data_IF_232971596373
#
_entry.id   IF_232971596373
#
_cell.length_a   1.000
_cell.length_b   1.000
_cell.length_c   1.000
_cell.angle_alpha   90.00
_cell.angle_beta   90.00
_cell.angle_gamma   90.00
#
_symmetry.space_group_name_H-M   'P 1'
#
loop_
_entity.id
_entity.type
_entity.pdbx_description
1 polymer ?
#
# COMPACT_ATOMS: atom_id res chain seq x y z
N UNK A 1 -43.91 12.97 -41.04
CA UNK A 1 -44.14 11.33 -40.44
C UNK A 1 -43.71 11.02 -39.55
N UNK A 2 -44.86 10.72 -38.73
CA UNK A 2 -44.57 10.11 -37.59
C UNK A 2 -44.28 8.28 -37.64
N UNK A 3 -43.54 7.72 -37.26
CA UNK A 3 -43.34 6.32 -37.30
C UNK A 3 -43.78 5.78 -36.31
N UNK A 4 -44.99 4.69 -37.05
CA UNK A 4 -45.26 3.72 -36.11
C UNK A 4 -44.90 2.83 -35.34
N UNK A 5 -45.19 2.88 -34.03
CA UNK A 5 -44.68 2.19 -32.83
C UNK A 5 -44.43 0.79 -32.63
N UNK A 6 -43.72 -0.30 -33.10
CA UNK A 6 -44.08 -1.20 -33.16
C UNK A 6 -43.76 -1.90 -32.62
N UNK A 7 -44.68 -2.75 -31.92
CA UNK A 7 -44.65 -3.41 -30.18
C UNK A 7 -43.93 -4.76 -30.39
N UNK A 8 -43.72 -5.33 -31.46
CA UNK A 8 -42.91 -6.33 -31.39
C UNK A 8 -41.37 -6.26 -31.83
N UNK A 9 -40.43 -5.99 -30.84
CA UNK A 9 -38.67 -5.62 -31.34
C UNK A 9 -38.24 -6.86 -30.79
N UNK A 10 -38.07 -8.34 -30.89
CA UNK A 10 -37.54 -9.34 -31.01
C UNK A 10 -36.05 -9.14 -29.99
N UNK A 11 -35.79 -8.03 -30.62
CA UNK A 11 -34.06 -7.57 -29.35
C UNK A 11 -34.62 -6.95 -28.20
N UNK A 12 -35.70 -6.56 -28.06
CA UNK A 12 -36.05 -5.70 -26.69
C UNK A 12 -35.61 -6.91 -25.55
N UNK A 13 -35.90 -8.55 -25.90
CA UNK A 13 -35.10 -9.33 -24.80
C UNK A 13 -34.00 -9.25 -24.56
N UNK A 14 -32.95 -8.50 -25.60
CA UNK A 14 -31.67 -8.13 -25.02
C UNK A 14 -30.85 -7.05 -24.59
N UNK A 15 -32.03 -6.28 -24.97
CA UNK A 15 -31.97 -4.39 -24.46
C UNK A 15 -32.57 -4.49 -22.50
N UNK A 16 -33.47 -5.79 -22.28
CA UNK A 16 -33.75 -6.15 -21.03
C UNK A 16 -32.41 -6.64 -19.97
N UNK A 17 -31.63 -6.26 -19.56
CA UNK A 17 -31.19 -6.28 -18.79
C UNK A 17 -31.92 -6.49 -17.73
N UNK A 18 -32.01 -7.24 -17.09
CA UNK A 18 -32.87 -7.65 -15.82
C UNK A 18 -31.90 -7.34 -14.57
N UNK A 19 -31.81 -5.93 -14.20
CA UNK A 19 -30.79 -5.74 -13.18
C UNK A 19 -32.13 -6.35 -11.96
N UNK A 20 -31.37 -7.10 -11.13
CA UNK A 20 -32.50 -8.25 -10.24
C UNK A 20 -32.59 -7.36 -9.03
N UNK A 21 -34.01 -7.26 -8.58
CA UNK A 21 -34.29 -6.40 -7.17
C UNK A 21 -33.56 -6.10 -6.09
N UNK A 22 -32.94 -7.50 -5.89
CA UNK A 22 -31.90 -7.88 -5.04
C UNK A 22 -30.73 -6.49 -4.94
N UNK A 23 -30.23 -6.50 -6.06
CA UNK A 23 -28.99 -5.64 -5.92
C UNK A 23 -29.27 -4.35 -6.03
N UNK A 24 -30.59 -3.69 -5.45
CA UNK A 24 -31.03 -2.66 -5.45
C UNK A 24 -31.39 -1.97 -4.36
N UNK A 25 -31.60 -2.81 -3.17
CA UNK A 25 -31.69 -2.84 -1.46
C UNK A 25 -30.22 -2.73 -1.30
N UNK A 26 -29.47 -3.64 -1.73
CA UNK A 26 -28.13 -3.98 -1.49
C UNK A 26 -27.28 -2.60 -1.71
N UNK A 27 -27.93 -1.99 -3.01
CA UNK A 27 -27.08 -0.71 -3.45
C UNK A 27 -27.30 0.34 -2.40
N UNK A 28 -28.80 0.39 -2.33
CA UNK A 28 -29.05 1.75 -1.29
C UNK A 28 -27.98 1.65 0.39
N UNK A 29 -28.33 0.20 0.40
CA UNK A 29 -27.28 -0.23 2.15
C UNK A 29 -25.92 0.58 1.37
N UNK A 30 -25.59 -0.28 0.71
CA UNK A 30 -24.50 0.23 0.13
C UNK A 30 -23.42 1.40 0.01
N UNK A 31 -24.79 2.18 -0.96
CA UNK A 31 -24.51 3.85 -0.99
C UNK A 31 -24.79 4.54 0.24
N UNK A 32 -25.11 3.78 1.12
CA UNK A 32 -25.32 4.69 2.90
C UNK A 32 -23.52 4.99 3.77
N UNK A 33 -23.37 4.04 3.44
CA UNK A 33 -21.93 3.61 3.97
C UNK A 33 -20.72 4.02 3.74
N UNK A 34 -21.07 4.59 2.34
CA UNK A 34 -20.01 5.63 1.15
C UNK A 34 -19.77 6.48 2.11
N UNK A 35 -18.25 6.66 2.14
CA UNK A 35 -17.99 8.58 2.80
C UNK A 35 -18.25 9.31 1.23
N UNK A 36 -18.37 10.58 2.02
CA UNK A 36 -18.57 11.70 0.90
C UNK A 36 -17.59 11.70 0.51
N UNK A 37 -17.59 12.40 -0.75
CA UNK A 37 -16.29 13.05 -1.78
C UNK A 37 -15.55 14.57 -1.31
N UNK A 38 -15.65 14.41 -0.31
CA UNK A 38 -14.53 15.52 -0.06
C UNK A 38 -13.29 14.75 0.90
N UNK A 39 -12.63 16.05 1.04
CA UNK A 39 -11.10 15.84 1.22
C UNK A 39 -11.04 15.44 2.68
N UNK A 40 -9.91 13.59 2.76
CA UNK A 40 -10.40 13.22 4.08
C UNK A 40 -9.67 14.07 5.26
N UNK A 41 -10.12 13.90 6.21
CA UNK A 41 -9.07 14.68 7.43
C UNK A 41 -8.29 13.27 8.25
N UNK A 42 -7.14 13.99 8.55
CA UNK A 42 -6.49 13.30 9.07
C UNK A 42 -7.34 12.29 10.51
N UNK A 43 -7.88 13.37 11.50
CA UNK A 43 -8.59 12.49 12.63
C UNK A 43 -9.39 11.47 12.47
N UNK A 44 -10.16 11.48 10.92
CA UNK A 44 -10.58 10.00 10.80
C UNK A 44 -9.73 8.68 10.45
N UNK A 45 -8.32 9.60 9.25
CA UNK A 45 -7.49 8.41 9.05
C UNK A 45 -6.94 7.85 10.61
N UNK A 46 -6.44 8.72 11.40
CA UNK A 46 -6.10 8.50 12.33
C UNK A 46 -6.97 7.16 13.44
N UNK A 47 -8.04 7.81 13.33
CA UNK A 47 -9.23 6.40 14.40
C UNK A 47 -9.16 5.26 13.39
N UNK A 48 -9.09 4.98 11.53
CA UNK A 48 -9.52 4.06 10.85
C UNK A 48 -8.99 2.68 11.55
N UNK A 49 -7.58 2.72 11.76
CA UNK A 49 -7.19 1.84 12.06
C UNK A 49 -7.81 0.47 13.58
N UNK A 50 -7.98 1.85 13.89
CA UNK A 50 -9.09 1.21 15.47
C UNK A 50 -10.24 0.97 15.21
N UNK A 51 -10.99 1.69 14.33
CA UNK A 51 -12.62 1.47 14.49
C UNK A 51 -13.29 -0.08 13.54
N UNK A 52 -12.48 -0.90 13.10
CA UNK A 52 -12.76 -2.18 12.74
C UNK A 52 -12.14 -3.35 13.32
N UNK A 53 -12.31 -4.68 13.19
CA UNK A 53 -12.34 -5.91 13.74
C UNK A 53 -10.87 -6.48 12.81
N UNK A 54 -10.89 -6.39 11.00
CA UNK A 54 -9.81 -6.59 10.35
C UNK A 54 -8.23 -5.78 10.89
N UNK A 55 -8.25 -4.41 11.03
CA UNK A 55 -7.19 -3.06 11.22
C UNK A 55 -6.83 -3.84 12.61
N UNK A 56 -7.86 -4.19 13.89
CA UNK A 56 -7.54 -4.67 15.27
C UNK A 56 -6.90 -5.72 14.95
N UNK A 57 -7.03 -6.34 14.16
CA UNK A 57 -6.97 -7.99 14.14
C UNK A 57 -5.14 -8.24 13.44
N UNK A 58 -5.40 -7.31 12.27
CA UNK A 58 -3.94 -6.85 11.56
C UNK A 58 -2.63 -6.25 12.63
N UNK A 59 -3.17 -5.53 13.62
CA UNK A 59 -3.02 -4.54 14.38
C UNK A 59 -1.73 -5.58 15.84
N UNK A 60 -2.61 -6.61 16.02
CA UNK A 60 -2.51 -7.52 17.17
C UNK A 60 -1.89 -8.65 16.77
N UNK A 61 -1.99 -9.61 15.70
CA UNK A 61 -1.55 -10.71 15.29
C UNK A 61 -0.33 -10.43 14.22
N UNK A 62 -0.22 -9.31 13.60
CA UNK A 62 1.13 -9.38 12.66
C UNK A 62 2.35 -9.05 13.76
N UNK A 63 2.16 -7.42 14.46
CA UNK A 63 3.65 -7.03 15.15
C UNK A 63 4.49 -8.44 15.84
N UNK A 64 3.79 -9.53 16.65
CA UNK A 64 4.06 -10.58 17.34
C UNK A 64 4.88 -11.95 16.21
N UNK A 65 4.58 -11.95 14.88
CA UNK A 65 4.69 -12.65 13.74
C UNK A 65 6.01 -11.45 13.22
N UNK A 66 5.97 -10.76 12.16
CA UNK A 66 6.94 -9.96 12.27
C UNK A 66 8.32 -9.79 12.77
N UNK A 67 8.09 -9.66 14.34
CA UNK A 67 8.98 -9.50 15.39
C UNK A 67 9.70 -10.48 15.38
N UNK A 68 9.15 -11.77 15.51
CA UNK A 68 9.58 -13.05 15.27
C UNK A 68 10.42 -13.62 13.87
N UNK A 69 9.82 -13.00 12.67
CA UNK A 69 10.43 -13.60 11.63
C UNK A 69 11.43 -12.47 11.15
N UNK A 70 11.59 -10.97 11.91
CA UNK A 70 12.27 -10.18 11.25
C UNK A 70 13.68 -10.35 11.98
N UNK A 71 14.21 -10.83 13.23
CA UNK A 71 15.46 -11.01 13.92
C UNK A 71 15.90 -11.58 13.59
N UNK A 72 16.20 -12.68 12.33
CA UNK A 72 17.03 -13.44 12.08
C UNK A 72 17.81 -12.55 10.47
N UNK A 73 16.70 -11.29 10.30
CA UNK A 73 17.24 -10.38 9.34
C UNK A 73 17.81 -9.53 10.06
N UNK A 74 17.80 -9.08 10.90
CA UNK A 74 18.71 -8.09 11.54
C UNK A 74 19.82 -9.04 12.24
N UNK A 75 19.88 -10.03 12.44
CA UNK A 75 21.31 -10.90 13.13
C UNK A 75 21.90 -11.13 12.05
N UNK A 76 21.44 -11.43 10.33
CA UNK A 76 22.20 -11.11 9.24
C UNK A 76 22.95 -10.59 8.98
N UNK A 77 22.04 -8.91 8.99
CA UNK A 77 22.53 -7.98 8.43
C UNK A 77 23.76 -7.77 9.07
N UNK A 78 23.66 -7.64 10.42
CA UNK A 78 24.71 -7.79 12.11
C UNK A 78 26.03 -8.48 11.29
N UNK A 79 25.78 -9.81 10.59
CA UNK A 79 26.98 -11.00 10.83
C UNK A 79 27.31 -10.79 8.96
N UNK A 80 26.67 -10.15 8.41
CA UNK A 80 27.04 -9.63 6.64
C UNK A 80 27.98 -8.63 7.03
N UNK A 81 27.72 -7.64 7.50
CA UNK A 81 28.86 -6.48 7.67
C UNK A 81 30.49 -6.57 8.09
N UNK A 82 30.68 -7.87 9.15
CA UNK A 82 32.40 -8.60 8.60
C UNK A 82 32.38 -9.43 7.72
N UNK A 83 32.00 -9.64 6.93
CA UNK A 83 31.69 -11.01 5.72
C UNK A 83 32.49 -10.39 4.44
N UNK A 84 33.77 -9.49 5.04
CA UNK A 84 34.83 -9.00 4.15
C UNK A 84 35.13 -10.78 3.49
N UNK A 85 35.43 -10.13 1.74
CA UNK A 85 36.13 -11.58 1.27
C UNK A 85 36.55 -12.89 1.32
N UNK A 86 36.69 -12.52 2.76
CA UNK A 86 37.43 -14.13 2.81
C UNK A 86 36.85 -15.42 3.23
N UNK A 87 35.55 -14.99 3.89
CA UNK A 87 34.82 -16.47 4.14
C UNK A 87 33.55 -16.91 3.66
N UNK A 88 33.62 -17.00 2.51
CA UNK A 88 32.58 -17.09 1.62
C UNK A 88 31.80 -18.51 2.12
N UNK A 89 32.37 -19.44 2.75
CA UNK A 89 32.47 -20.89 3.01
C UNK A 89 31.41 -20.80 3.93
N UNK A 90 31.58 -19.80 5.43
CA UNK A 90 30.94 -19.42 6.11
C UNK A 90 29.22 -18.90 5.47
N UNK A 91 29.08 -18.33 4.85
CA UNK A 91 27.88 -17.65 4.00
C UNK A 91 27.33 -18.90 3.08
N UNK A 92 28.05 -19.96 2.61
CA UNK A 92 27.31 -21.28 2.38
C UNK A 92 26.74 -21.94 2.82
N UNK A 93 26.95 -22.18 4.27
CA UNK A 93 26.51 -22.86 5.58
C UNK A 93 25.25 -21.90 6.03
N UNK A 94 25.47 -20.86 6.18
CA UNK A 94 24.09 -20.17 6.61
C UNK A 94 23.24 -19.68 5.70
N UNK A 95 23.24 -19.47 4.60
CA UNK A 95 22.25 -19.43 3.70
C UNK A 95 20.84 -20.98 3.44
N UNK A 96 21.40 -21.58 3.73
CA UNK A 96 19.98 -22.75 4.10
C UNK A 96 19.07 -22.58 5.25
N UNK A 97 20.16 -22.08 5.97
CA UNK A 97 19.22 -21.99 7.55
C UNK A 97 18.03 -20.55 7.39
N UNK A 98 18.86 -19.26 6.81
CA UNK A 98 18.05 -18.24 6.45
C UNK A 98 17.46 -18.30 5.38
N UNK A 99 17.17 -18.95 4.25
CA UNK A 99 16.14 -18.78 3.32
C UNK A 99 14.82 -19.33 3.48
N UNK A 100 14.97 -20.61 4.40
CA UNK A 100 13.11 -20.29 4.86
C UNK A 100 12.71 -19.25 5.40
N UNK A 101 13.62 -18.88 6.14
CA UNK A 101 13.11 -17.98 7.34
C UNK A 101 13.04 -16.45 6.31
N UNK A 102 13.90 -15.85 5.53
CA UNK A 102 13.84 -14.93 4.54
C UNK A 102 12.17 -15.52 3.65
N UNK A 103 12.05 -16.34 3.40
CA UNK A 103 10.66 -16.97 2.10
C UNK A 103 9.68 -16.64 3.42
N UNK A 104 9.73 -17.07 4.38
CA UNK A 104 8.75 -16.82 5.68
C UNK A 104 8.49 -15.53 5.42
N UNK A 105 9.43 -14.79 5.97
CA UNK A 105 8.80 -13.34 6.11
C UNK A 105 8.50 -12.44 4.99
N UNK A 106 8.97 -12.79 3.85
CA UNK A 106 8.71 -12.34 2.45
C UNK A 106 7.43 -12.77 2.10
N UNK A 107 6.72 -13.76 3.32
CA UNK A 107 5.30 -14.06 2.32
C UNK A 107 4.19 -13.30 3.05
N UNK A 108 4.90 -13.64 4.67
CA UNK A 108 3.86 -13.06 5.77
C UNK A 108 3.88 -11.21 5.78
N UNK A 109 5.00 -10.35 4.86
CA UNK A 109 5.10 -8.97 4.91
C UNK A 109 4.91 -9.42 3.45
N UNK A 110 4.64 -9.90 2.67
CA UNK A 110 3.83 -9.61 0.97
C UNK A 110 1.79 -9.99 1.24
N UNK A 111 1.93 -10.40 2.59
CA UNK A 111 0.33 -10.52 2.83
C UNK A 111 0.03 -9.38 3.78
N UNK A 112 0.50 -9.07 4.19
CA UNK A 112 0.40 -7.66 4.95
C UNK A 112 0.24 -6.50 3.74
N UNK A 113 1.41 -6.56 3.06
CA UNK A 113 1.20 -5.40 1.99
C UNK A 113 0.05 -5.81 1.09
N UNK A 114 -0.42 -7.19 0.86
CA UNK A 114 -1.56 -7.27 0.02
C UNK A 114 -2.97 -6.74 0.70
N UNK A 115 -2.82 -7.14 1.86
CA UNK A 115 -3.94 -6.14 3.01
C UNK A 115 -4.31 -5.08 2.92
N UNK A 116 -2.99 -4.30 2.66
CA UNK A 116 -2.65 -2.66 2.84
C UNK A 116 -3.40 -2.02 1.64
N UNK A 117 -2.37 -2.85 0.32
CA UNK A 117 -3.33 -2.65 -0.96
C UNK A 117 -5.40 -2.81 -0.98
N UNK A 118 -5.62 -3.81 -0.31
CA UNK A 118 -7.00 -3.96 -0.16
C UNK A 118 -7.62 -2.70 0.18
N UNK A 119 -6.92 -2.37 1.48
CA UNK A 119 -7.12 -1.12 2.44
C UNK A 119 -7.74 0.63 1.39
N UNK A 120 -6.01 0.55 0.45
CA UNK A 120 -6.22 1.89 -0.33
C UNK A 120 -7.31 1.33 -1.46
N UNK A 121 -7.81 0.49 -1.89
CA UNK A 121 -8.56 -0.05 -3.00
C UNK A 121 -10.15 0.41 -2.36
N UNK A 122 -10.26 -0.29 -1.34
CA UNK A 122 -11.54 0.12 -0.48
C UNK A 122 -12.12 1.59 -0.18
N UNK A 123 -10.90 2.02 0.35
CA UNK A 123 -11.35 3.40 0.16
C UNK A 123 -11.29 4.36 -0.45
N UNK A 124 -10.46 3.49 -2.35
CA UNK A 124 -10.80 4.81 -3.45
C UNK A 124 -11.68 4.41 -4.07
N UNK A 125 -12.60 3.31 -3.48
CA UNK A 125 -13.93 3.18 -4.13
C UNK A 125 -15.08 3.29 -2.78
N UNK A 126 -14.41 4.65 -1.53
CA UNK A 126 -15.37 5.58 -0.80
C UNK A 126 -16.26 4.43 0.31
N UNK A 127 -15.46 3.23 0.25
CA UNK A 127 -16.02 2.29 1.48
C UNK A 127 -15.16 3.00 2.67
N UNK A 128 -16.69 2.41 3.97
CA UNK A 128 -15.87 3.01 5.32
C UNK A 128 -15.62 2.31 5.94
N UNK A 129 -15.99 0.95 5.85
CA UNK A 129 -15.62 -0.43 6.44
C UNK A 129 -13.93 -1.04 5.70
N UNK A 130 -13.52 -1.61 6.54
CA UNK A 130 -12.16 -2.46 6.62
C UNK A 130 -12.32 -3.27 5.22
N UNK A 131 -11.56 -3.70 4.49
CA UNK A 131 -11.63 -4.79 3.77
C UNK A 131 -11.79 -6.52 4.47
N UNK A 132 -11.98 -7.20 3.77
CA UNK A 132 -11.99 -8.60 4.15
C UNK A 132 -10.48 -9.10 4.00
N UNK A 133 -10.05 -9.54 4.96
CA UNK A 133 -8.81 -10.63 4.40
C UNK A 133 -8.79 -11.17 3.37
N UNK A 134 -7.25 -10.96 2.49
CA UNK A 134 -7.32 -11.96 1.59
C UNK A 134 -6.78 -13.19 1.84
N UNK A 135 -7.31 -14.00 0.65
CA UNK A 135 -6.90 -15.42 0.57
C UNK A 135 -5.33 -15.16 0.96
N UNK A 136 -4.80 -17.00 1.38
CA UNK A 136 -3.77 -16.95 1.20
C UNK A 136 -3.15 -17.49 -0.08
N UNK A 137 -2.84 -16.92 -0.86
CA UNK A 137 -2.46 -17.46 -1.91
C UNK A 137 -1.42 -17.14 -2.85
N UNK A 138 -0.20 -17.50 -2.72
CA UNK A 138 1.30 -17.05 -2.98
C UNK A 138 1.24 -16.48 -4.23
N UNK A 139 0.87 -16.97 -5.37
CA UNK A 139 1.16 -16.08 -6.60
C UNK A 139 0.29 -14.72 -6.28
N UNK A 140 -0.76 -14.49 -5.71
CA UNK A 140 -1.19 -13.11 -5.46
C UNK A 140 -0.73 -11.95 -4.74
N UNK A 141 0.47 -12.88 -3.01
CA UNK A 141 0.74 -12.20 -2.62
C UNK A 141 2.31 -11.58 -3.34
N UNK A 142 3.01 -12.73 -4.20
CA UNK A 142 4.18 -12.48 -4.91
C UNK A 142 4.19 -11.08 -5.53
N UNK A 143 2.83 -11.31 -6.92
CA UNK A 143 2.22 -10.49 -8.01
C UNK A 143 2.34 -8.72 -7.07
N UNK A 144 1.66 -8.65 -5.75
CA UNK A 144 1.46 -7.73 -4.74
C UNK A 144 2.85 -6.86 -4.22
N UNK A 145 3.89 -7.96 -3.93
CA UNK A 145 5.40 -7.73 -3.70
C UNK A 145 5.76 -6.97 -4.59
N UNK A 146 5.51 -7.41 -6.08
CA UNK A 146 6.05 -7.16 -7.22
C UNK A 146 5.79 -5.55 -7.33
N UNK A 147 4.59 -5.03 -7.10
CA UNK A 147 4.14 -3.75 -7.57
C UNK A 147 3.97 -3.08 -6.60
N UNK A 148 4.62 -3.49 -5.42
CA UNK A 148 5.40 -2.55 -4.25
C UNK A 148 6.82 -2.16 -4.24
N UNK A 149 7.38 -2.97 -4.76
CA UNK A 149 9.34 -3.16 -4.77
C UNK A 149 8.46 -2.07 -6.26
N UNK A 150 8.34 -2.56 -7.58
CA UNK A 150 8.39 -1.19 -8.48
C UNK A 150 8.04 -0.03 -8.40
N UNK A 151 6.66 0.30 -7.25
CA UNK A 151 6.34 1.87 -7.08
C UNK A 151 7.53 1.98 -6.06
N UNK A 152 8.41 1.53 -5.28
CA UNK A 152 9.66 1.93 -4.24
C UNK A 152 10.90 2.35 -5.11
N UNK A 153 10.96 1.51 -6.12
CA UNK A 153 12.20 1.92 -7.34
C UNK A 153 11.91 3.08 -7.96
N UNK A 154 10.58 3.24 -8.36
CA UNK A 154 10.50 4.20 -9.30
C UNK A 154 10.52 5.71 -8.56
N UNK A 155 9.59 5.64 -6.87
CA UNK A 155 9.92 6.92 -6.45
C UNK A 155 11.19 6.84 -5.95
N UNK A 156 12.22 5.48 -5.82
CA UNK A 156 13.41 6.24 -5.39
C UNK A 156 14.18 6.28 -6.52
N UNK A 157 14.05 6.35 -7.49
CA UNK A 157 14.66 7.03 -8.98
C UNK A 157 14.34 8.21 -9.03
N UNK A 158 13.25 8.13 -8.88
CA UNK A 158 12.66 10.06 -8.81
C UNK A 158 13.20 11.09 -8.04
N UNK A 159 13.60 10.99 -6.55
CA UNK A 159 14.41 11.06 -5.64
C UNK A 159 15.77 10.63 -5.28
N UNK A 160 16.06 9.53 -5.41
CA UNK A 160 17.44 9.22 -4.98
C UNK A 160 18.69 9.73 -6.17
N UNK A 161 18.06 9.76 -7.52
CA UNK A 161 18.79 10.25 -8.40
C UNK A 161 19.39 11.78 -8.23
N UNK A 162 18.29 12.44 -8.09
CA UNK A 162 18.73 13.74 -7.85
C UNK A 162 19.38 14.34 -6.09
N UNK A 163 18.88 13.18 -5.63
CA UNK A 163 19.42 13.27 -4.06
C UNK A 163 21.13 12.94 -4.20
N UNK A 164 21.36 12.10 -5.22
CA UNK A 164 22.53 11.15 -5.01
C UNK A 164 23.53 12.87 -5.79
N UNK A 165 23.22 13.19 -6.87
CA UNK A 165 23.65 14.56 -7.85
C UNK A 165 24.06 15.52 -6.81
N UNK A 166 22.79 16.01 -6.22
CA UNK A 166 22.73 16.84 -5.08
C UNK A 166 23.91 16.25 -3.65
N UNK A 167 24.05 15.37 -3.64
CA UNK A 167 25.05 14.69 -2.51
C UNK A 167 26.58 15.12 -3.55
N UNK A 168 26.69 15.01 -4.41
CA UNK A 168 27.95 14.76 -4.92
C UNK A 168 28.64 16.01 -5.22
N UNK A 169 27.58 17.19 -5.20
CA UNK A 169 28.23 18.30 -5.20
C UNK A 169 28.48 19.36 -3.81
N UNK A 170 27.67 19.05 -2.78
CA UNK A 170 27.48 20.01 -1.41
C UNK A 170 28.74 18.72 -0.64
N UNK A 171 29.09 17.52 -0.46
CA UNK A 171 29.91 16.95 0.11
C UNK A 171 29.43 16.78 1.32
N UNK A 172 28.49 17.67 2.10
CA UNK A 172 28.08 17.88 3.41
C UNK A 172 26.52 18.03 3.82
N UNK A 173 25.72 17.14 4.73
CA UNK A 173 24.44 17.46 4.88
C UNK A 173 24.64 18.69 6.11
N UNK A 174 24.47 20.04 6.23
CA UNK A 174 23.52 20.53 7.13
C UNK A 174 22.13 20.71 7.30
N UNK A 175 21.55 21.64 8.36
CA UNK A 175 20.83 21.88 8.35
C UNK A 175 20.12 22.76 7.62
N UNK A 176 20.86 23.43 7.18
CA UNK A 176 19.98 24.81 5.81
C UNK A 176 19.88 23.63 4.29
N UNK A 177 20.63 22.78 4.43
CA UNK A 177 20.74 21.72 3.15
C UNK A 177 19.57 20.65 3.45
N UNK A 178 19.04 20.50 4.85
CA UNK A 178 18.01 19.33 5.28
C UNK A 178 16.88 19.59 4.40
N UNK A 179 16.12 20.50 3.87
CA UNK A 179 14.99 21.07 3.35
C UNK A 179 15.30 20.82 1.92
N UNK A 180 16.39 20.77 1.57
CA UNK A 180 16.36 20.12 -0.26
C UNK A 180 16.39 18.48 0.03
N UNK A 181 16.89 18.01 0.86
CA UNK A 181 16.64 16.48 1.19
C UNK A 181 15.23 15.91 1.53
N UNK A 182 14.32 16.89 2.36
CA UNK A 182 12.88 16.67 2.90
C UNK A 182 12.02 16.52 1.54
N UNK A 183 12.62 18.04 0.59
CA UNK A 183 11.99 18.09 -0.22
C UNK A 183 11.84 16.66 -1.28
N UNK A 184 12.80 16.22 -1.58
CA UNK A 184 13.33 14.97 -2.86
C UNK A 184 12.62 13.64 -2.02
N UNK A 185 12.28 14.01 -0.61
CA UNK A 185 11.93 12.76 0.06
C UNK A 185 10.70 12.38 -0.09
N UNK A 186 9.92 13.93 0.04
CA UNK A 186 8.27 14.59 -0.33
C UNK A 186 8.08 13.92 -1.60
N UNK A 187 9.10 14.36 -2.71
CA UNK A 187 8.93 14.31 -4.23
C UNK A 187 8.54 12.91 -4.27
N UNK A 188 9.83 11.87 -4.04
CA UNK A 188 10.25 10.55 -4.06
C UNK A 188 8.68 9.58 -3.36
N UNK A 189 8.68 9.96 -2.20
CA UNK A 189 7.03 9.52 -1.72
C UNK A 189 6.12 9.67 -2.15
N UNK A 190 5.67 11.20 -2.96
CA UNK A 190 4.64 11.31 -3.76
C UNK A 190 4.38 10.35 -4.91
N UNK A 191 5.59 10.24 -5.69
CA UNK A 191 5.82 9.73 -6.84
C UNK A 191 5.26 8.13 -6.78
N UNK A 192 6.07 7.45 -5.89
CA UNK A 192 5.98 6.54 -5.41
C UNK A 192 4.62 5.84 -4.98
N UNK A 193 3.87 6.90 -4.33
CA UNK A 193 2.84 6.12 -3.98
C UNK A 193 1.62 6.24 -5.07
N UNK A 194 1.36 7.50 -5.87
CA UNK A 194 0.77 7.41 -6.96
C UNK A 194 1.33 6.12 -7.98
N UNK A 195 2.44 6.05 -8.10
CA UNK A 195 2.84 4.78 -8.89
C UNK A 195 2.53 3.21 -8.52
N UNK A 196 2.39 3.43 -7.06
CA UNK A 196 1.66 2.32 -6.05
C UNK A 196 0.30 2.09 -6.53
N UNK A 197 -0.57 3.14 -6.33
CA UNK A 197 -1.71 3.57 -6.81
C UNK A 197 -2.52 3.16 -8.14
N UNK A 198 -1.63 3.71 -9.09
CA UNK A 198 -1.86 3.14 -10.35
C UNK A 198 -1.79 1.51 -10.70
N UNK A 199 -0.64 1.02 -9.69
CA UNK A 199 -0.59 -0.33 -10.07
C UNK A 199 -1.27 -1.27 -9.52
N UNK A 200 -1.87 -0.64 -8.56
CA UNK A 200 -2.59 -1.39 -7.72
C UNK A 200 -4.20 -1.00 -8.35
N UNK A 201 -4.51 0.08 -8.76
CA UNK A 201 -5.93 0.44 -9.57
C UNK A 201 -6.55 -0.28 -10.80
N UNK A 202 -5.22 -0.57 -11.88
CA UNK A 202 -5.21 -0.87 -13.00
C UNK A 202 -4.76 -2.20 -13.38
N UNK A 203 -4.31 -3.29 -12.26
CA UNK A 203 -3.96 -4.39 -12.18
C UNK A 203 -3.09 -4.88 -13.13
N UNK A 204 -2.17 -3.72 -13.20
CA UNK A 204 -0.93 -4.40 -14.28
C UNK A 204 0.49 -3.45 -13.22
N UNK A 205 1.65 -3.92 -13.45
CA UNK A 205 2.74 -2.78 -13.15
C UNK A 205 2.83 -2.35 -13.88
N UNK A 206 2.94 -2.31 -15.19
CA UNK A 206 3.06 -1.24 -16.22
C UNK A 206 1.94 0.25 -16.06
N UNK A 207 0.97 -0.06 -15.29
CA UNK A 207 0.37 0.93 -15.20
C UNK A 207 0.92 2.28 -14.48
N UNK A 208 2.16 1.99 -13.61
CA UNK A 208 2.94 3.14 -12.38
C UNK A 208 4.20 3.59 -14.13
N UNK A 209 3.49 3.54 -15.29
CA UNK A 209 4.91 4.58 -15.90
C UNK A 209 5.09 5.78 -15.59
N UNK A 210 5.72 6.78 -15.74
CA UNK A 210 6.03 8.08 -15.26
C UNK A 210 4.95 9.35 -15.98
N UNK A 211 4.63 9.03 -17.33
CA UNK A 211 3.79 9.38 -17.94
C UNK A 211 2.05 9.78 -17.44
N UNK A 212 1.70 8.17 -16.83
CA UNK A 212 0.37 8.06 -16.20
C UNK A 212 0.62 9.23 -14.38
N UNK A 213 1.77 8.73 -14.10
CA UNK A 213 1.78 9.04 -12.84
C UNK A 213 1.70 10.59 -12.83
N UNK A 214 3.00 11.17 -13.70
CA UNK A 214 2.10 12.61 -13.86
C UNK A 214 1.38 13.39 -14.30
N UNK A 215 0.60 12.69 -15.12
CA UNK A 215 -0.42 13.36 -15.48
C UNK A 215 -1.80 12.92 -14.62
N UNK A 216 -1.33 12.06 -13.71
CA UNK A 216 -2.43 11.65 -12.10
C UNK A 216 -2.39 13.00 -11.17
N UNK A 217 -1.12 13.11 -11.17
CA UNK A 217 -0.53 14.00 -10.22
C UNK A 217 -1.26 15.22 -10.63
N UNK A 218 -0.80 15.62 -11.77
CA UNK A 218 -1.13 17.42 -12.51
C UNK A 218 -2.67 17.51 -12.36
N UNK A 219 -3.58 16.34 -12.41
CA UNK A 219 -4.88 16.29 -12.15
C UNK A 219 -5.58 16.68 -11.12
N UNK A 220 -4.79 15.82 -10.08
CA UNK A 220 -5.80 16.12 -8.81
C UNK A 220 -4.62 17.75 -8.16
N UNK A 221 -3.68 17.75 -8.39
CA UNK A 221 -3.17 19.50 -8.63
C UNK A 221 -2.80 19.00 -6.98
N UNK A 222 -2.98 20.50 -6.39
CA UNK A 222 -2.71 20.89 -4.76
C UNK A 222 -3.25 19.85 -3.37
N UNK A 223 -5.07 19.04 -4.55
CA UNK A 223 -5.40 18.45 -2.78
C UNK A 223 -4.12 16.95 -2.83
N UNK A 224 -3.46 16.74 -3.57
CA UNK A 224 -2.30 15.86 -3.41
C UNK A 224 -1.33 15.82 -2.70
N UNK A 225 -0.86 17.05 -1.69
CA UNK A 225 0.24 17.54 -1.02
C UNK A 225 -0.08 16.85 0.25
N UNK A 226 -1.39 16.97 1.00
CA UNK A 226 -1.42 16.71 1.73
C UNK A 226 -0.63 14.93 2.19
N UNK A 227 -1.56 14.50 1.52
CA UNK A 227 -1.31 12.45 1.25
C UNK A 227 0.09 12.19 1.36
N UNK A 228 0.79 13.58 0.34
CA UNK A 228 2.09 13.29 0.40
C UNK A 228 3.00 13.58 1.53
N UNK A 229 2.68 14.85 2.36
CA UNK A 229 3.44 15.23 3.63
C UNK A 229 3.37 14.16 4.42
N UNK A 230 1.83 13.37 4.46
CA UNK A 230 1.60 12.66 5.87
C UNK A 230 2.66 10.97 5.14
N UNK A 231 2.65 10.94 4.28
CA UNK A 231 3.47 10.02 3.79
C UNK A 231 4.95 9.95 4.26
N UNK A 232 5.57 11.41 3.68
CA UNK A 232 7.16 11.60 3.89
C UNK A 232 7.58 11.62 5.57
N UNK A 233 6.34 12.06 5.84
CA UNK A 233 6.48 12.16 7.42
C UNK A 233 6.39 10.27 8.54
N UNK A 234 5.23 10.20 7.67
CA UNK A 234 5.48 8.02 8.10
C UNK A 234 6.75 7.71 7.75
N UNK A 235 7.35 7.78 6.46
CA UNK A 235 8.82 7.25 6.58
C UNK A 235 9.47 7.42 7.02
N UNK A 236 9.83 8.86 7.05
CA UNK A 236 11.35 9.12 8.00
C UNK A 236 10.52 8.61 9.62
N UNK A 237 9.38 8.75 10.05
CA UNK A 237 9.66 8.10 11.71
C UNK A 237 9.67 6.73 11.44
N UNK A 238 9.27 5.81 10.21
CA UNK A 238 9.55 4.55 10.59
C UNK A 238 11.16 4.23 9.58
N UNK A 239 11.54 5.67 8.88
CA UNK A 239 13.18 5.11 8.60
C UNK A 239 13.77 5.76 10.32
N UNK A 240 13.45 6.88 10.75
CA UNK A 240 14.39 7.07 11.98
C UNK A 240 14.26 5.90 12.90
N UNK A 241 13.01 4.85 13.09
CA UNK A 241 12.78 3.65 13.73
C UNK A 241 13.89 3.13 13.24
N UNK A 242 13.95 2.66 12.37
CA UNK A 242 14.99 1.38 11.74
C UNK A 242 15.83 1.52 12.25
N UNK A 243 16.61 3.11 12.11
CA UNK A 243 18.15 3.56 12.36
C UNK A 243 18.66 3.57 14.23
N UNK A 244 17.08 4.05 14.26
CA UNK A 244 17.46 3.85 16.17
C UNK A 244 17.74 2.66 16.65
N UNK A 245 16.89 1.51 16.09
CA UNK A 245 16.93 -0.05 16.30
C UNK A 245 18.41 -0.65 15.88
N UNK A 246 19.25 0.00 15.02
CA UNK A 246 20.57 -0.53 14.66
C UNK A 246 21.19 0.18 15.04
N UNK A 247 21.17 1.49 16.04
CA UNK A 247 22.30 1.92 15.97
C UNK A 247 22.38 2.84 17.71
N UNK A 248 21.42 2.88 18.13
CA UNK A 248 21.05 3.58 19.18
C UNK A 248 20.76 2.41 20.30
N UNK A 249 20.09 1.33 20.31
CA UNK A 249 20.04 0.70 21.25
C UNK A 249 21.04 -0.34 21.84
N UNK A 250 21.26 0.23 23.31
CA UNK A 250 22.47 -0.49 24.23
C UNK A 250 22.05 -1.69 24.62
N UNK A 251 20.93 -2.48 24.97
CA UNK A 251 20.75 -3.99 25.31
C UNK A 251 20.06 -4.55 24.50
N UNK A 252 20.14 -5.79 24.42
CA UNK A 252 19.47 -6.59 23.14
C UNK A 252 17.91 -6.89 23.97
N UNK A 253 17.69 -7.22 25.17
CA UNK A 253 16.10 -7.28 25.36
C UNK A 253 15.40 -5.56 24.90
N UNK A 254 15.80 -4.48 24.85
CA UNK A 254 15.45 -3.08 24.66
C UNK A 254 15.18 -3.19 23.09
N UNK A 255 16.10 -4.02 22.52
CA UNK A 255 16.31 -4.10 21.22
C UNK A 255 14.78 -4.89 20.47
N UNK A 256 14.78 -5.90 21.18
CA UNK A 256 13.28 -6.92 20.61
C UNK A 256 12.08 -6.30 21.87
N UNK A 257 12.19 -5.50 22.60
CA UNK A 257 10.71 -4.83 22.58
C UNK A 257 10.79 -3.60 21.68
N UNK A 258 11.39 -2.86 21.39
CA UNK A 258 11.62 -1.77 20.08
C UNK A 258 11.09 -2.43 18.80
N UNK A 259 11.90 -3.35 18.53
CA UNK A 259 11.43 -4.02 17.48
C UNK A 259 9.86 -4.68 17.43
N UNK A 260 9.27 -4.93 17.99
CA UNK A 260 7.95 -5.25 18.44
C UNK A 260 7.02 -4.26 18.39
N UNK A 261 7.34 -3.23 19.50
CA UNK A 261 6.91 -1.63 19.17
C UNK A 261 7.04 -0.84 17.99
N UNK A 262 7.69 -0.87 16.91
CA UNK A 262 8.27 -0.84 15.71
C UNK A 262 7.22 -0.97 14.43
N UNK A 263 6.83 -3.04 14.76
CA UNK A 263 5.93 -3.41 13.91
C UNK A 263 4.66 -2.68 14.50
N UNK A 264 4.18 -2.61 15.64
CA UNK A 264 3.11 -1.56 15.54
C UNK A 264 3.01 -1.30 14.76
N UNK A 265 3.75 0.22 15.12
CA UNK A 265 3.19 1.70 14.92
C UNK A 265 3.98 1.87 13.26
N UNK A 266 4.45 0.70 12.39
CA UNK A 266 4.79 1.11 10.76
C UNK A 266 2.98 0.26 10.07
N UNK A 267 2.57 -0.57 11.03
CA UNK A 267 1.73 -1.38 10.41
C UNK A 267 0.26 -0.53 10.56
N UNK A 268 0.28 0.55 12.03
CA UNK A 268 -0.37 1.40 12.09
C UNK A 268 -0.72 2.52 11.09
N UNK A 269 0.59 3.25 11.04
CA UNK A 269 0.73 4.24 9.93
C UNK A 269 1.04 3.87 8.53
N UNK A 270 1.10 2.35 8.07
CA UNK A 270 0.56 2.14 6.92
C UNK A 270 -1.12 2.15 6.24
N UNK A 271 -1.48 2.05 7.59
CA UNK A 271 -2.85 1.31 7.34
C UNK A 271 -3.63 2.86 7.54
N UNK A 272 -3.03 4.10 7.94
CA UNK A 272 -3.75 5.22 8.02
C UNK A 272 -3.21 6.06 6.67
N UNK A 273 -2.20 5.97 6.05
CA UNK A 273 -1.42 6.37 4.65
C UNK A 273 -2.19 5.59 3.86
N UNK A 274 -2.47 3.99 3.62
CA UNK A 274 -3.36 4.10 2.69
C UNK A 274 -5.26 4.22 2.31
N UNK A 275 -5.53 4.51 3.69
CA UNK A 275 -6.81 5.24 4.11
C UNK A 275 -6.59 6.50 3.47
N UNK A 276 -5.50 7.55 4.01
CA UNK A 276 -5.66 8.60 3.48
C UNK A 276 -5.67 8.87 1.96
N UNK A 277 -4.77 7.91 0.99
CA UNK A 277 -4.48 7.88 0.08
C UNK A 277 -5.86 7.98 -0.86
N UNK A 278 -6.52 6.85 -0.51
CA UNK A 278 -7.45 6.00 -1.28
C UNK A 278 -8.70 7.14 -1.00
N UNK A 279 -8.78 7.67 0.19
CA UNK A 279 -9.98 8.69 0.68
C UNK A 279 -9.63 9.77 -0.76
N UNK A 280 -8.68 10.81 -0.88
CA UNK A 280 -7.77 11.25 -1.89
C UNK A 280 -8.25 10.82 -3.28
N UNK A 281 -8.08 9.57 -3.56
CA UNK A 281 -8.79 9.70 -4.81
C UNK A 281 -9.96 9.23 -5.24
N UNK A 282 -10.34 9.12 -3.34
CA UNK A 282 -12.23 8.55 -4.18
C UNK A 282 -13.11 10.26 -4.44
N UNK A 283 -11.60 11.13 -3.50
CA UNK A 283 -12.68 12.87 -3.83
C UNK A 283 -12.14 13.06 -5.64
N UNK A 284 -11.12 12.76 -5.87
CA UNK A 284 -11.10 13.17 -7.21
C UNK A 284 -11.14 12.28 -8.35
N UNK A 285 -12.20 11.33 -8.04
CA UNK A 285 -12.36 10.11 -9.11
C UNK A 285 -13.12 10.11 -10.47
N UNK A 286 -13.67 11.65 -10.39
CA UNK A 286 -13.86 12.09 -11.64
C UNK A 286 -13.22 12.48 -12.68
N UNK A 287 -12.06 13.18 -12.06
CA UNK A 287 -10.69 13.73 -12.90
C UNK A 287 -9.85 12.80 -13.12
N UNK A 288 -9.80 11.69 -12.71
CA UNK A 288 -8.78 10.38 -12.77
C UNK A 288 -9.05 9.38 -13.63
N UNK A 289 -10.73 9.29 -14.04
CA UNK A 289 -11.11 8.29 -15.03
C UNK A 289 -10.79 7.21 -14.26
N UNK A 290 -10.09 6.98 -13.35
CA UNK A 290 -9.71 5.47 -13.27
C UNK A 290 -10.97 4.33 -12.32
N UNK A 291 -12.05 5.11 -12.30
CA UNK A 291 -13.01 4.08 -10.91
C UNK A 291 -14.14 3.29 -11.71
N UNK A 292 -13.64 2.66 -13.04
CA UNK A 292 -14.80 2.56 -13.57
C UNK A 292 -15.21 0.55 -12.93
N UNK A 293 -14.97 0.04 -12.33
CA UNK A 293 -14.73 -1.41 -11.61
C UNK A 293 -13.66 -1.54 -10.55
N UNK A 294 -13.93 -2.20 -9.58
CA UNK A 294 -13.31 -2.83 -8.57
C UNK A 294 -11.90 -3.74 -9.40
N UNK A 295 -11.50 -3.95 -8.77
CA UNK A 295 -10.22 -4.28 -9.21
C UNK A 295 -9.97 -6.30 -8.93
N UNK A 296 -9.50 -7.15 -9.64
CA UNK A 296 -10.01 -8.57 -9.63
C UNK A 296 -9.40 -8.96 -8.43
N UNK A 297 -7.91 -8.86 -8.07
CA UNK A 297 -7.14 -8.98 -7.05
C UNK A 297 -8.00 -8.50 -5.79
N UNK A 298 -8.58 -7.08 -5.93
CA UNK A 298 -8.87 -7.04 -4.86
C UNK A 298 -10.57 -7.11 -4.72
N UNK A 299 -11.29 -7.93 -5.23
CA UNK A 299 -12.25 -8.89 -4.78
C UNK A 299 -12.49 -10.13 -4.87
N UNK A 300 -12.52 -10.30 -3.64
CA UNK A 300 -12.40 -11.77 -3.05
C UNK A 300 -12.94 -12.40 -3.74
N UNK A 301 -12.49 -13.68 -4.46
CA UNK A 301 -12.92 -14.64 -5.05
C UNK A 301 -14.35 -14.71 -4.53
N UNK A 302 -15.58 -14.29 -4.88
CA UNK A 302 -17.51 -15.02 -3.83
C UNK A 302 -17.27 -16.10 -4.53
N UNK A 303 -16.62 -17.33 -3.79
CA UNK A 303 -16.78 -18.81 -4.14
C UNK A 303 -18.43 -18.72 -4.31
N UNK A 304 -18.46 -19.12 -5.58
CA UNK A 304 -19.95 -19.78 -6.21
C UNK A 304 -19.62 -21.06 -5.49
N UNK A 305 -19.71 -21.40 -3.97
CA UNK A 305 -19.51 -22.71 -3.82
C UNK A 305 -20.75 -22.96 -2.77
N UNK A 306 -21.00 -21.73 -2.19
CA UNK A 306 -23.03 -21.90 -1.67
C UNK A 306 -23.86 -21.48 -2.12
N UNK A 307 -24.19 -21.74 -3.66
CA UNK A 307 -25.60 -21.71 -4.70
C UNK A 307 -25.36 -23.14 -4.85
N UNK A 308 -26.37 -23.95 -4.07
CA UNK A 308 -27.31 -25.10 -4.57
C UNK A 308 -26.63 -25.98 -3.09
N UNK A 309 -27.80 -25.95 -2.32
CA UNK A 309 -28.27 -26.77 -1.37
C UNK A 309 -29.98 -26.18 -1.19
#
# INVERSE_FOLDING_TARGET
MAKLKSWYDPEASQGLRVVPREDRETSYVAQRWKHPRVRPTLGECLLYPLSDGPGLGLLFLFPPALWVLSLPVFDFIAMLEPLTKSDWALGLVVVPIFLPMLFSFSMTFGYVLLFLGHILVASAMGENDQPRWPEWHPADIAEGIGRWIWALLFGAAVAGLPLAVYWSVVGTIDWRNGFVIADLVILGAAFGQMGLAAALMHDTIIAANPITVLAAIARIGWGYLFPCLVTAVAMALAGLGVYGLLYRMPRMWMEAVSLWAFWVFVLYEAMVVMRMIGLTYHAHAMELVWFRRRPRWASARLGRIYANS
#
